data_IF_670186092764
#
_entry.id   IF_670186092764
#
_cell.length_a   1.000
_cell.length_b   1.000
_cell.length_c   1.000
_cell.angle_alpha   90.00
_cell.angle_beta   90.00
_cell.angle_gamma   90.00
#
_symmetry.space_group_name_H-M   'P 1'
#
loop_
_entity.id
_entity.type
_entity.pdbx_description
1 polymer ?
#
# COMPACT_ATOMS: atom_id res chain seq x y z
N UNK A 1 8.37 -15.79 -33.03
CA UNK A 1 7.72 -15.79 -32.29
C UNK A 1 8.22 -14.91 -31.23
N UNK A 2 7.46 -13.87 -30.57
CA UNK A 2 8.20 -13.46 -29.12
C UNK A 2 7.15 -14.55 -28.47
N UNK A 3 8.66 -14.92 -27.97
CA UNK A 3 8.50 -15.97 -26.46
C UNK A 3 7.92 -15.42 -25.50
N UNK A 4 6.67 -15.85 -24.76
CA UNK A 4 6.38 -15.82 -23.77
C UNK A 4 7.10 -15.61 -22.23
N UNK A 5 7.32 -14.75 -21.69
CA UNK A 5 7.73 -14.40 -20.45
C UNK A 5 7.52 -16.13 -19.33
N UNK A 6 8.54 -16.73 -19.38
CA UNK A 6 8.41 -17.97 -18.02
C UNK A 6 7.33 -17.97 -16.99
N UNK A 7 7.71 -16.53 -16.81
CA UNK A 7 6.67 -16.35 -15.30
C UNK A 7 5.66 -15.11 -15.23
N UNK A 8 5.05 -14.94 -16.16
CA UNK A 8 4.14 -13.80 -17.00
C UNK A 8 3.02 -14.07 -15.20
N UNK A 9 2.12 -15.26 -15.43
CA UNK A 9 1.42 -15.23 -14.37
C UNK A 9 1.90 -14.77 -13.34
N UNK A 10 3.44 -15.22 -12.64
CA UNK A 10 4.01 -14.46 -11.26
C UNK A 10 3.83 -13.15 -11.74
N UNK A 11 4.57 -12.65 -12.97
CA UNK A 11 4.44 -11.01 -12.97
C UNK A 11 3.31 -10.28 -12.44
N UNK A 12 1.82 -11.01 -13.02
CA UNK A 12 0.68 -10.18 -13.01
C UNK A 12 0.05 -10.48 -11.75
N UNK A 13 0.38 -11.53 -10.97
CA UNK A 13 -0.35 -11.16 -9.76
C UNK A 13 0.84 -10.28 -8.86
N UNK A 14 1.70 -10.34 -9.41
CA UNK A 14 2.27 -9.67 -8.51
C UNK A 14 2.36 -8.16 -8.59
N UNK A 15 2.46 -7.70 -10.05
CA UNK A 15 1.83 -6.50 -10.10
C UNK A 15 0.38 -5.75 -9.36
N UNK A 16 -0.60 -6.78 -9.78
CA UNK A 16 -2.00 -6.68 -9.04
C UNK A 16 -1.65 -6.37 -7.53
N UNK A 17 -0.88 -7.37 -6.64
CA UNK A 17 -0.95 -7.20 -5.63
C UNK A 17 0.05 -5.63 -5.01
N UNK A 18 0.89 -4.99 -6.19
CA UNK A 18 1.74 -4.04 -5.80
C UNK A 18 0.22 -2.98 -6.06
N UNK A 19 -0.14 -2.88 -7.17
CA UNK A 19 -1.25 -1.78 -7.45
C UNK A 19 -2.30 -1.66 -6.22
N UNK A 20 -2.63 -3.09 -5.73
CA UNK A 20 -3.45 -2.53 -4.82
C UNK A 20 -3.10 -2.02 -3.17
N UNK A 21 -1.76 -2.42 -3.11
CA UNK A 21 -1.23 -1.76 -1.78
C UNK A 21 -0.60 -0.49 -2.38
N UNK A 22 -0.76 0.50 -3.40
CA UNK A 22 -0.80 1.45 -3.53
C UNK A 22 0.64 2.09 -4.39
N UNK A 23 1.39 1.08 -4.95
CA UNK A 23 2.53 1.28 -5.48
C UNK A 23 2.51 1.09 -7.03
N UNK A 24 1.48 1.16 -7.64
CA UNK A 24 0.97 1.92 -8.69
C UNK A 24 1.93 2.93 -9.47
N UNK A 25 2.12 2.99 -10.65
CA UNK A 25 3.24 3.96 -11.35
C UNK A 25 2.12 5.16 -11.37
N UNK A 26 3.22 6.34 -11.07
CA UNK A 26 2.71 7.84 -11.12
C UNK A 26 2.24 7.87 -12.73
N UNK A 27 0.96 9.12 -12.54
CA UNK A 27 0.55 9.57 -14.20
C UNK A 27 1.86 10.19 -14.75
N UNK A 28 1.99 9.61 -15.99
CA UNK A 28 2.78 10.46 -16.62
C UNK A 28 4.32 9.67 -16.88
N UNK A 29 4.23 8.56 -15.99
CA UNK A 29 5.46 7.53 -16.20
C UNK A 29 5.37 6.80 -17.57
N UNK A 30 6.70 6.91 -18.25
CA UNK A 30 7.08 6.67 -19.46
C UNK A 30 7.61 4.62 -19.46
N UNK A 31 7.58 4.12 -18.05
CA UNK A 31 7.96 2.79 -17.76
C UNK A 31 6.36 1.95 -18.43
N UNK A 32 6.90 0.83 -19.43
CA UNK A 32 5.71 -0.28 -19.50
C UNK A 32 5.49 -0.64 -18.38
N UNK A 33 6.23 -0.88 -17.22
CA UNK A 33 5.45 -1.59 -16.16
C UNK A 33 4.91 -0.63 -15.58
N UNK A 34 3.82 -1.16 -15.00
CA UNK A 34 2.48 -0.40 -14.18
C UNK A 34 2.93 -0.13 -12.84
N UNK A 35 3.53 -0.95 -12.24
CA UNK A 35 3.90 0.11 -11.12
C UNK A 35 5.17 0.35 -10.43
N UNK A 36 5.72 0.92 -9.52
CA UNK A 36 7.09 1.78 -9.23
C UNK A 36 7.83 0.45 -9.01
N UNK A 37 8.90 0.23 -9.62
CA UNK A 37 10.04 -0.68 -9.33
C UNK A 37 10.77 -0.57 -7.94
N UNK A 38 11.18 1.26 -7.32
CA UNK A 38 12.49 1.38 -6.34
C UNK A 38 11.40 -0.09 -4.83
N UNK A 39 9.98 0.83 -4.67
CA UNK A 39 9.38 0.02 -3.11
C UNK A 39 9.74 -1.85 -3.03
N UNK A 40 9.85 -2.56 -4.52
CA UNK A 40 10.02 -3.77 -4.40
C UNK A 40 11.70 -4.33 -4.28
N UNK A 41 12.84 -3.05 -4.15
CA UNK A 41 13.92 -3.32 -3.82
C UNK A 41 13.96 -3.01 -2.41
N UNK A 42 13.51 -1.89 -1.75
CA UNK A 42 13.82 -1.26 -0.63
C UNK A 42 12.76 -1.99 0.71
N UNK A 43 11.67 -2.02 0.24
CA UNK A 43 11.02 -2.91 1.14
C UNK A 43 10.96 -4.47 1.02
N UNK A 44 11.04 -4.77 0.17
CA UNK A 44 11.19 -6.68 -0.37
C UNK A 44 12.27 -6.98 -0.52
N UNK A 45 13.42 -6.57 -0.57
CA UNK A 45 14.89 -7.07 -0.67
C UNK A 45 14.84 -7.64 -2.00
N UNK A 46 14.58 -7.28 -3.27
CA UNK A 46 14.73 -7.40 -4.24
C UNK A 46 16.43 -6.90 -4.58
N UNK A 47 17.59 -7.94 -4.95
CA UNK A 47 19.08 -7.50 -4.66
C UNK A 47 19.47 -5.83 -5.46
N UNK A 48 18.21 -6.07 -6.46
CA UNK A 48 18.98 -4.85 -7.31
C UNK A 48 17.37 -4.37 -8.15
N UNK A 49 17.60 -3.00 -8.80
CA UNK A 49 16.22 -2.61 -9.71
C UNK A 49 16.12 -3.46 -10.64
N UNK A 50 17.66 -3.95 -11.18
CA UNK A 50 17.27 -5.00 -12.63
C UNK A 50 16.47 -6.07 -12.20
N UNK A 51 16.90 -6.28 -10.74
CA UNK A 51 16.43 -7.77 -10.71
C UNK A 51 15.18 -7.71 -10.09
N UNK A 52 14.46 -6.49 -9.77
CA UNK A 52 12.99 -6.23 -9.27
C UNK A 52 12.41 -6.11 -10.52
N UNK A 53 12.90 -5.48 -11.76
CA UNK A 53 12.48 -5.24 -13.11
C UNK A 53 11.97 -6.89 -13.81
N UNK A 54 13.29 -7.64 -13.85
CA UNK A 54 13.15 -8.90 -14.31
C UNK A 54 11.99 -10.06 -13.46
N UNK A 55 11.23 -9.69 -12.30
CA UNK A 55 10.38 -9.97 -11.72
C UNK A 55 8.91 -9.66 -12.05
N UNK A 56 9.38 -8.05 -12.72
CA UNK A 56 7.51 -7.85 -12.97
C UNK A 56 7.57 -7.95 -14.50
N UNK A 57 8.64 -8.54 -15.03
CA UNK A 57 8.52 -8.57 -16.60
C UNK A 57 8.38 -9.95 -16.75
N UNK A 58 8.44 -10.74 -15.87
CA UNK A 58 8.36 -12.22 -15.32
C UNK A 58 9.30 -12.90 -16.17
N UNK A 59 9.96 -12.13 -16.36
CA UNK A 59 11.37 -12.88 -16.65
C UNK A 59 12.46 -14.01 -15.85
N UNK A 60 12.29 -13.63 -14.67
CA UNK A 60 12.92 -14.39 -13.63
C UNK A 60 11.94 -14.84 -12.36
N UNK A 61 12.33 -15.61 -11.69
CA UNK A 61 11.49 -16.06 -11.16
C UNK A 61 12.20 -16.02 -8.82
N UNK A 62 11.55 -15.10 -7.79
CA UNK A 62 12.11 -15.33 -7.06
C UNK A 62 12.53 -16.32 -5.97
N UNK A 63 13.76 -16.58 -5.40
CA UNK A 63 13.74 -17.69 -4.42
C UNK A 63 12.99 -17.60 -3.31
N UNK A 64 12.45 -18.74 -2.61
CA UNK A 64 11.41 -18.93 -1.69
C UNK A 64 11.64 -17.78 -0.75
N UNK A 65 13.08 -17.23 -0.18
CA UNK A 65 13.03 -16.73 1.03
C UNK A 65 12.80 -15.51 0.61
N UNK A 66 12.97 -14.47 -0.48
CA UNK A 66 12.18 -13.53 -1.26
C UNK A 66 10.72 -13.44 -1.51
N UNK A 67 10.35 -14.35 -1.98
CA UNK A 67 9.21 -15.02 -1.90
C UNK A 67 8.11 -14.82 -0.88
N UNK A 68 8.37 -14.86 0.43
CA UNK A 68 8.16 -14.95 1.52
C UNK A 68 8.27 -13.71 2.04
N UNK A 69 9.24 -13.01 1.96
CA UNK A 69 9.23 -11.45 2.35
C UNK A 69 8.05 -10.75 1.16
N UNK A 70 8.25 -10.85 0.06
CA UNK A 70 7.55 -10.04 -0.70
C UNK A 70 5.61 -10.64 -0.56
N UNK A 71 5.79 -11.73 -0.18
CA UNK A 71 4.24 -11.58 0.26
C UNK A 71 3.95 -11.43 1.15
N UNK A 72 4.84 -11.10 2.42
CA UNK A 72 4.53 -10.50 3.85
C UNK A 72 4.60 -9.01 3.70
N UNK A 73 4.92 -8.25 3.01
CA UNK A 73 5.56 -6.97 2.64
C UNK A 73 4.00 -6.71 2.04
N UNK A 74 3.36 -7.02 0.78
CA UNK A 74 2.07 -7.60 0.03
C UNK A 74 1.22 -7.59 0.98
N UNK A 75 1.09 -8.30 2.31
CA UNK A 75 0.27 -8.86 3.11
C UNK A 75 -0.85 -9.96 2.18
N UNK A 76 0.23 -10.61 1.23
CA UNK A 76 -0.74 -12.00 0.30
C UNK A 76 -0.03 -12.97 0.77
N UNK A 77 -1.27 -13.89 0.70
CA UNK A 77 -0.54 -15.58 0.84
C UNK A 77 0.67 -15.35 -0.37
N UNK A 78 0.98 -16.57 0.24
CA UNK A 78 2.56 -17.00 -0.49
C UNK A 78 2.65 -17.92 -1.86
N UNK A 79 2.10 -18.79 -1.73
CA UNK A 79 1.19 -19.81 -2.72
C UNK A 79 0.48 -19.46 -3.67
N UNK A 80 -0.79 -18.34 -3.60
CA UNK A 80 -1.45 -17.64 -4.27
C UNK A 80 -0.12 -16.94 -5.09
N UNK A 81 0.83 -16.22 -4.68
CA UNK A 81 1.44 -15.04 -5.17
C UNK A 81 2.15 -16.17 -6.20
N UNK A 82 2.64 -17.32 -5.53
CA UNK A 82 3.78 -18.11 -6.18
C UNK A 82 2.94 -18.52 -7.97
N UNK A 83 1.86 -19.51 -7.68
CA UNK A 83 0.95 -19.74 -8.41
C UNK A 83 -0.42 -19.79 -8.37
N UNK A 84 -0.96 -18.98 -8.33
CA UNK A 84 -2.39 -18.59 -7.48
C UNK A 84 -3.25 -20.08 -7.14
N UNK A 85 -2.63 -20.27 -6.00
CA UNK A 85 -3.32 -21.06 -5.42
C UNK A 85 -3.83 -20.84 -4.24
N UNK A 86 -4.97 -21.01 -3.34
CA UNK A 86 -5.70 -20.52 -2.11
C UNK A 86 -5.97 -18.97 -2.30
N UNK A 87 -6.34 -18.74 -0.86
CA UNK A 87 -7.12 -17.23 -1.20
C UNK A 87 -5.78 -16.35 -1.19
N UNK A 88 -6.36 -15.33 -1.78
CA UNK A 88 -4.63 -14.21 -1.18
C UNK A 88 -4.33 -13.74 -0.45
N UNK A 89 -5.13 -13.16 0.58
CA UNK A 89 -5.28 -12.58 1.87
C UNK A 89 -4.92 -13.85 2.28
N UNK A 90 -3.90 -14.54 3.14
CA UNK A 90 -4.00 -15.73 4.23
C UNK A 90 -4.89 -15.06 5.51
N UNK A 91 -5.52 -15.31 5.99
CA UNK A 91 -6.12 -15.60 7.31
C UNK A 91 -6.83 -13.66 7.05
N UNK A 92 -7.58 -13.28 6.11
CA UNK A 92 -8.58 -12.59 6.57
C UNK A 92 -9.95 -13.24 7.36
N UNK A 93 -9.79 -13.10 8.71
CA UNK A 93 -10.97 -12.60 9.24
C UNK A 93 -11.08 -11.40 8.47
N UNK A 94 -12.53 -11.76 7.64
CA UNK A 94 -13.16 -10.72 7.35
C UNK A 94 -13.18 -9.70 8.45
N UNK A 95 -12.90 -8.82 7.88
CA UNK A 95 -12.81 -7.50 8.68
C UNK A 95 -14.78 -7.64 9.02
N UNK A 96 -15.23 -7.87 10.07
CA UNK A 96 -16.57 -8.18 10.48
C UNK A 96 -16.93 -6.88 9.68
N UNK A 97 -17.91 -6.64 8.72
CA UNK A 97 -18.18 -5.46 7.96
C UNK A 97 -18.65 -4.60 8.49
N UNK A 98 -18.09 -3.46 9.33
CA UNK A 98 -19.03 -2.73 9.75
C UNK A 98 -19.73 -2.19 8.76
N UNK A 99 -21.01 -2.52 9.15
CA UNK A 99 -22.33 -1.84 8.26
C UNK A 99 -21.57 -0.68 8.13
N UNK A 100 -20.57 0.00 7.39
CA UNK A 100 -20.27 1.74 6.92
C UNK A 100 -20.84 2.28 6.19
N UNK A 101 -21.46 3.68 6.67
CA UNK A 101 -22.52 4.08 5.94
C UNK A 101 -22.03 4.39 4.63
N UNK A 102 -22.71 4.44 3.53
CA UNK A 102 -21.99 4.64 2.20
C UNK A 102 -21.11 5.62 1.85
N UNK A 103 -20.94 6.23 2.57
CA UNK A 103 -20.44 7.53 2.19
C UNK A 103 -18.75 7.53 3.20
N UNK A 104 -18.63 6.91 3.90
CA UNK A 104 -17.28 5.78 4.61
C UNK A 104 -17.18 5.26 3.75
N UNK A 105 -17.91 4.43 2.95
CA UNK A 105 -17.06 3.58 1.89
C UNK A 105 -16.92 4.23 0.76
N UNK A 106 -17.14 4.83 0.20
CA UNK A 106 -17.10 5.89 -1.14
C UNK A 106 -15.72 6.53 -0.43
N UNK A 107 -15.81 7.31 0.41
CA UNK A 107 -14.61 8.28 1.21
C UNK A 107 -13.21 6.87 0.87
N UNK A 108 -13.55 5.59 1.70
CA UNK A 108 -12.69 4.54 1.46
C UNK A 108 -11.85 4.41 0.23
N UNK A 109 -12.87 3.97 -0.95
CA UNK A 109 -12.62 3.84 -2.46
C UNK A 109 -11.76 5.19 -2.68
N UNK A 110 -12.46 5.96 -2.62
CA UNK A 110 -11.53 7.32 -3.19
C UNK A 110 -9.97 7.55 -2.27
N UNK A 111 -9.65 7.40 -1.34
CA UNK A 111 -8.56 7.46 -0.53
C UNK A 111 -7.52 6.36 -1.16
N UNK A 112 -8.32 5.35 -1.70
CA UNK A 112 -7.40 3.95 -2.13
C UNK A 112 -6.94 4.40 -3.68
N UNK A 113 -7.73 4.88 -3.82
CA UNK A 113 -7.58 5.67 -5.36
C UNK A 113 -6.30 6.80 -5.29
N UNK A 114 -5.84 7.10 -4.54
CA UNK A 114 -4.95 8.39 -4.06
C UNK A 114 -3.41 8.10 -4.22
N UNK A 115 -2.90 8.51 -5.23
CA UNK A 115 -1.12 7.86 -5.00
C UNK A 115 -0.77 8.12 -3.78
N UNK A 116 0.52 7.07 -3.04
CA UNK A 116 0.95 6.82 -1.88
C UNK A 116 1.56 8.41 -1.63
N UNK A 117 1.84 9.16 -2.05
CA UNK A 117 2.08 10.71 -1.57
C UNK A 117 0.98 11.42 -0.95
N UNK A 118 0.51 11.20 -1.47
CA UNK A 118 -0.72 12.28 -0.71
C UNK A 118 -1.77 11.18 0.15
N UNK A 119 -1.84 9.64 0.28
CA UNK A 119 -2.01 8.82 1.20
C UNK A 119 -1.32 9.42 2.46
N UNK A 120 0.11 9.37 3.01
CA UNK A 120 1.27 9.22 3.79
C UNK A 120 0.34 10.09 4.91
N UNK A 121 0.22 11.69 4.06
CA UNK A 121 0.39 12.57 5.14
C UNK A 121 -1.21 12.69 6.00
N UNK A 122 -2.67 11.90 4.63
CA UNK A 122 -3.86 11.93 5.58
C UNK A 122 -3.78 11.03 6.69
N UNK A 123 -3.09 9.72 6.48
CA UNK A 123 -3.34 8.76 7.40
C UNK A 123 -2.41 9.24 8.88
N UNK A 124 -1.59 10.02 8.11
CA UNK A 124 -0.68 10.40 9.88
C UNK A 124 -2.04 11.18 10.73
N UNK A 125 -2.44 12.21 9.84
CA UNK A 125 -3.56 13.22 10.39
C UNK A 125 -4.67 12.42 10.99
N UNK A 126 -5.18 11.77 10.34
CA UNK A 126 -6.44 10.71 10.42
C UNK A 126 -6.06 9.68 12.30
N UNK A 127 -4.59 9.42 12.31
CA UNK A 127 -3.85 8.80 13.28
C UNK A 127 -4.04 9.63 14.64
N UNK A 128 -3.43 11.10 14.11
CA UNK A 128 -3.44 11.95 15.39
C UNK A 128 -4.72 11.98 15.88
N UNK A 129 -5.58 12.53 14.45
CA UNK A 129 -6.99 13.04 15.07
C UNK A 129 -7.77 11.49 15.80
N UNK A 130 -7.48 10.35 15.58
CA UNK A 130 -7.94 9.04 16.36
C UNK A 130 -7.52 9.29 17.58
N UNK A 131 -5.75 9.58 17.86
CA UNK A 131 -5.24 9.66 19.13
C UNK A 131 -5.98 10.83 20.38
N UNK A 132 -6.11 11.92 19.26
CA UNK A 132 -6.63 12.96 19.87
C UNK A 132 -7.92 12.72 20.66
N UNK A 133 -9.30 12.25 19.68
CA UNK A 133 -10.35 12.10 20.16
C UNK A 133 -10.41 10.75 21.35
N UNK A 134 -9.64 10.06 21.48
CA UNK A 134 -9.45 8.90 22.77
C UNK A 134 -8.56 9.48 23.62
N UNK A 135 -7.66 10.52 24.04
CA UNK A 135 -7.41 11.24 24.93
C UNK A 135 -7.84 11.84 25.43
N UNK A 136 -7.74 11.50 27.47
CA UNK A 136 -8.61 12.24 28.33
C UNK A 136 -8.50 13.65 28.01
N UNK A 137 -9.67 14.66 28.18
CA UNK A 137 -9.34 16.05 27.99
C UNK A 137 -7.93 16.68 28.75
N UNK A 138 -7.25 16.76 29.46
CA UNK A 138 -6.31 17.33 30.36
C UNK A 138 -5.03 16.66 29.43
N UNK A 139 -5.09 15.72 28.91
CA UNK A 139 -3.72 15.14 27.62
C UNK A 139 -4.15 15.81 26.73
N UNK A 140 -5.19 16.59 26.12
CA UNK A 140 -5.43 17.23 24.69
C UNK A 140 -4.98 18.87 24.78
N UNK A 141 -4.23 19.08 26.10
CA UNK A 141 -4.00 20.66 25.99
C UNK A 141 -2.54 21.09 24.66
N UNK A 142 -2.98 21.71 24.31
CA UNK A 142 -1.72 22.20 22.88
C UNK A 142 -0.32 22.38 23.85
N UNK A 143 0.63 22.26 23.40
CA UNK A 143 1.70 22.43 24.04
C UNK A 143 2.39 24.30 23.94
N UNK A 144 2.47 24.72 25.26
CA UNK A 144 2.71 26.30 24.96
C UNK A 144 2.75 27.09 24.38
N UNK A 145 3.66 26.67 23.07
CA UNK A 145 4.09 27.11 21.71
C UNK A 145 2.95 27.41 20.93
N UNK A 146 1.95 26.03 20.54
CA UNK A 146 1.36 26.05 20.10
C UNK A 146 -0.20 26.74 20.96
N UNK A 147 -0.70 27.73 21.44
CA UNK A 147 -1.55 28.22 22.11
C UNK A 147 -2.25 29.27 21.41
N UNK A 148 -1.12 29.84 20.62
CA UNK A 148 -1.54 31.05 19.89
C UNK A 148 -1.93 30.16 18.26
N UNK A 149 -2.40 29.08 18.21
CA UNK A 149 -3.10 28.73 16.50
C UNK A 149 -4.37 28.76 17.08
N UNK A 150 -4.88 28.75 18.61
CA UNK A 150 -6.50 28.84 18.51
C UNK A 150 -6.79 30.14 18.51
N UNK A 151 -6.02 31.08 18.94
CA UNK A 151 -6.48 32.77 18.44
C UNK A 151 -7.09 33.01 17.04
N UNK A 152 -6.39 31.83 16.34
CA UNK A 152 -6.68 32.44 14.42
C UNK A 152 -7.76 31.91 14.41
N UNK A 153 -8.42 31.42 15.39
CA UNK A 153 -10.50 30.51 15.27
C UNK A 153 -11.19 31.29 15.43
N UNK A 154 -10.87 32.18 16.60
CA UNK A 154 -11.70 33.32 17.06
C UNK A 154 -11.50 34.62 16.91
N UNK A 155 -12.30 35.01 15.64
CA UNK A 155 -12.66 36.51 15.16
C UNK A 155 -13.10 36.16 13.35
N UNK A 156 -14.44 36.82 12.85
CA UNK A 156 -15.74 38.16 13.38
C UNK A 156 -16.92 36.86 13.05
#
# INVERSE_FOLDING_TARGET
MPTEPQYLDFATRLIEAMTEAGYGARPGSWSRIPVEIEPLRREAGARSLTTARKYLEGSTFPRRHRLERIAEWLRVNVEWLAGGNGPRHAGSTQPVRPDLPEEALALARAWAGLPRHYREPIRSWVIMASVHDNLPEELKQLPPNAQGLERRKRKR
#
